data_IF_700759833551
#
_entry.id   IF_700759833551
#
_cell.length_a   1.000
_cell.length_b   1.000
_cell.length_c   1.000
_cell.angle_alpha   90.00
_cell.angle_beta   90.00
_cell.angle_gamma   90.00
#
_symmetry.space_group_name_H-M   'P 1'
#
loop_
_entity.id
_entity.type
_entity.pdbx_description
1 polymer ?
#
# COMPACT_ATOMS: atom_id res chain seq x y z
N UNK A 1 21.17 26.78 -12.28
CA UNK A 1 20.69 25.98 -13.43
C UNK A 1 20.90 24.76 -13.09
N UNK A 2 21.97 24.42 -13.07
CA UNK A 2 22.18 22.91 -13.09
C UNK A 2 21.16 21.42 -12.01
N UNK A 3 20.97 22.28 -10.91
CA UNK A 3 20.52 21.42 -9.63
C UNK A 3 18.74 20.88 -10.50
N UNK A 4 18.26 22.28 -10.94
CA UNK A 4 16.59 21.42 -11.71
C UNK A 4 16.61 20.91 -13.25
N UNK A 5 17.44 20.92 -13.50
CA UNK A 5 18.25 19.87 -14.68
C UNK A 5 18.33 18.65 -14.15
N UNK A 6 18.88 18.02 -12.93
CA UNK A 6 18.99 16.70 -11.98
C UNK A 6 17.81 16.71 -11.53
N UNK A 7 17.18 17.50 -11.17
CA UNK A 7 15.73 17.08 -10.53
C UNK A 7 14.73 16.63 -11.66
N UNK A 8 14.82 16.80 -13.34
CA UNK A 8 13.83 16.41 -13.82
C UNK A 8 14.78 14.90 -14.57
N UNK A 9 15.96 14.95 -14.61
CA UNK A 9 16.77 14.02 -15.17
C UNK A 9 16.21 12.50 -14.88
N UNK A 10 15.99 12.50 -13.49
CA UNK A 10 15.27 11.00 -13.17
C UNK A 10 14.10 10.84 -13.47
N UNK A 11 13.53 11.81 -13.62
CA UNK A 11 11.77 11.56 -14.71
C UNK A 11 11.85 11.42 -15.75
N UNK A 12 13.37 12.09 -16.44
CA UNK A 12 13.26 11.19 -18.05
C UNK A 12 13.36 9.79 -17.65
N UNK A 13 14.44 9.26 -17.12
CA UNK A 13 15.18 8.03 -16.68
C UNK A 13 13.70 6.88 -16.39
N UNK A 14 12.81 7.72 -15.88
CA UNK A 14 11.64 6.53 -15.20
C UNK A 14 10.80 6.68 -16.43
N UNK A 15 10.40 7.72 -17.39
CA UNK A 15 9.78 7.82 -18.97
C UNK A 15 10.65 6.29 -19.76
N UNK A 16 11.47 6.11 -19.52
CA UNK A 16 12.29 5.55 -20.67
C UNK A 16 11.75 4.02 -20.07
N UNK A 17 12.30 3.87 -18.96
CA UNK A 17 11.62 2.68 -18.19
C UNK A 17 10.35 1.53 -18.47
N UNK A 18 9.54 3.01 -17.99
CA UNK A 18 8.37 2.63 -18.55
C UNK A 18 7.81 2.54 -19.81
N UNK A 19 8.54 2.89 -20.94
CA UNK A 19 9.14 2.73 -22.57
C UNK A 19 9.56 1.44 -22.61
N UNK A 20 10.47 0.83 -22.05
CA UNK A 20 11.28 -0.59 -21.90
C UNK A 20 10.21 -1.65 -21.74
N UNK A 21 9.23 -1.05 -20.56
CA UNK A 21 8.70 -2.24 -19.83
C UNK A 21 7.20 -2.44 -21.06
N UNK A 22 6.58 -1.25 -21.50
CA UNK A 22 5.25 -1.27 -22.55
C UNK A 22 6.18 -1.80 -24.03
N UNK A 23 7.21 -2.13 -24.25
CA UNK A 23 7.46 -2.62 -25.37
C UNK A 23 7.76 -4.34 -24.69
N UNK A 24 8.13 -4.78 -23.77
CA UNK A 24 8.46 -6.19 -23.52
C UNK A 24 7.53 -7.11 -23.13
N UNK A 25 6.15 -5.90 -22.36
CA UNK A 25 4.75 -6.57 -22.01
C UNK A 25 3.51 -6.25 -23.19
N UNK A 26 3.71 -5.80 -23.53
CA UNK A 26 2.64 -4.91 -24.34
C UNK A 26 2.91 -4.97 -26.08
N UNK A 27 3.80 -5.17 -26.14
CA UNK A 27 4.58 -4.88 -27.77
C UNK A 27 4.49 -3.95 -28.75
N UNK A 28 4.77 -2.24 -27.63
CA UNK A 28 4.30 -0.74 -27.91
C UNK A 28 5.94 -0.66 -28.41
N UNK A 29 6.10 -0.45 -29.27
CA UNK A 29 7.43 0.17 -30.08
C UNK A 29 7.76 1.62 -29.54
N UNK A 30 6.46 2.52 -29.70
CA UNK A 30 6.16 3.91 -29.76
C UNK A 30 4.88 3.95 -28.25
N UNK A 31 5.26 4.55 -27.18
CA UNK A 31 4.42 4.70 -26.64
C UNK A 31 4.03 6.70 -26.73
N UNK A 32 4.63 6.98 -26.99
CA UNK A 32 4.13 9.19 -27.65
C UNK A 32 2.91 8.47 -28.33
N UNK A 33 2.47 7.25 -29.59
CA UNK A 33 1.77 7.24 -30.31
C UNK A 33 0.28 7.13 -29.73
N UNK A 34 0.55 6.45 -27.99
CA UNK A 34 -0.84 6.23 -27.36
C UNK A 34 -1.50 7.55 -26.89
N UNK A 35 -2.74 7.70 -26.60
CA UNK A 35 -3.77 8.51 -25.97
C UNK A 35 -3.08 8.40 -24.34
N UNK A 36 -2.85 9.57 -23.92
CA UNK A 36 -2.84 9.76 -22.50
C UNK A 36 -2.99 8.70 -21.87
N UNK A 37 -4.74 8.65 -21.62
CA UNK A 37 -5.44 8.01 -20.67
C UNK A 37 -4.95 6.49 -20.76
N UNK A 38 -4.92 6.12 -22.18
CA UNK A 38 -4.40 4.82 -22.42
C UNK A 38 -3.10 4.04 -21.87
N UNK A 39 -1.90 5.05 -21.95
CA UNK A 39 -0.77 5.03 -21.64
C UNK A 39 -0.66 4.80 -20.32
N UNK A 40 -1.64 5.96 -19.70
CA UNK A 40 -1.31 5.79 -17.62
C UNK A 40 -2.19 4.65 -17.63
N UNK A 41 -3.18 4.22 -17.97
CA UNK A 41 -3.78 2.83 -17.47
C UNK A 41 -2.51 1.48 -17.71
N UNK A 42 -2.15 1.68 -18.55
CA UNK A 42 -1.27 0.47 -19.10
C UNK A 42 0.15 0.71 -18.27
N UNK A 43 0.64 2.12 -17.90
CA UNK A 43 2.08 2.13 -16.94
C UNK A 43 0.97 1.90 -15.51
N UNK A 44 0.25 1.89 -15.14
CA UNK A 44 -0.53 1.80 -14.15
C UNK A 44 -0.27 -0.17 -13.89
N UNK A 45 -0.59 -0.88 -14.68
CA UNK A 45 -0.65 -2.24 -14.59
C UNK A 45 0.96 -2.60 -14.50
N UNK A 46 2.17 -2.06 -15.04
CA UNK A 46 3.37 -2.52 -14.85
C UNK A 46 3.56 -2.80 -13.35
N UNK A 47 3.64 -2.38 -12.35
CA UNK A 47 3.81 -2.32 -10.92
C UNK A 47 3.35 -3.78 -10.59
N UNK A 48 2.42 -4.65 -11.55
CA UNK A 48 2.19 -5.94 -11.27
C UNK A 48 3.16 -6.98 -11.91
N UNK A 49 4.34 -6.62 -12.64
CA UNK A 49 5.17 -7.18 -13.38
C UNK A 49 6.18 -7.30 -12.80
N UNK A 50 7.13 -8.29 -13.07
CA UNK A 50 8.39 -8.70 -12.63
C UNK A 50 9.32 -8.01 -13.06
N UNK A 51 9.14 -6.41 -13.57
CA UNK A 51 10.26 -5.65 -14.37
C UNK A 51 10.84 -4.56 -13.58
N UNK A 52 11.71 -3.93 -13.80
CA UNK A 52 12.69 -2.98 -13.68
C UNK A 52 11.92 -1.54 -12.90
N UNK A 53 10.88 -1.64 -12.77
CA UNK A 53 9.92 -0.97 -12.28
C UNK A 53 9.07 -1.55 -10.82
N UNK A 54 8.66 -2.82 -11.17
CA UNK A 54 8.31 -3.69 -9.69
C UNK A 54 9.90 -3.70 -8.53
N UNK A 55 10.82 -3.91 -9.19
CA UNK A 55 12.51 -3.92 -8.76
C UNK A 55 12.53 -2.46 -7.67
N UNK A 56 12.12 -1.46 -8.92
CA UNK A 56 11.72 0.25 -7.95
C UNK A 56 11.41 0.41 -7.08
N UNK A 57 9.57 -0.49 -7.17
CA UNK A 57 8.85 0.39 -6.51
C UNK A 57 8.93 -0.51 -5.16
N UNK A 58 9.51 -2.04 -4.99
CA UNK A 58 9.91 -2.79 -3.95
C UNK A 58 10.94 -1.80 -3.13
N UNK A 59 12.15 -1.52 -4.02
CA UNK A 59 13.44 -0.80 -2.68
C UNK A 59 13.00 0.53 -2.60
N UNK A 60 11.90 1.44 -3.29
CA UNK A 60 11.22 2.51 -2.73
C UNK A 60 10.62 2.47 -1.45
N UNK A 61 9.45 1.09 -1.45
CA UNK A 61 9.36 0.77 -0.26
C UNK A 61 9.67 0.43 0.66
N UNK A 62 10.79 -0.19 0.72
CA UNK A 62 12.01 -0.94 1.27
C UNK A 62 12.60 0.68 2.08
N UNK A 63 12.71 1.54 1.23
CA UNK A 63 13.70 3.09 1.65
C UNK A 63 12.24 3.72 2.41
N UNK A 64 11.57 3.68 2.26
CA UNK A 64 10.39 4.27 3.28
C UNK A 64 11.06 3.86 4.60
N UNK A 65 11.15 4.18 5.72
CA UNK A 65 11.42 3.73 7.07
C UNK A 65 10.08 3.05 6.98
N UNK A 66 9.88 1.76 7.58
CA UNK A 66 8.54 1.20 8.20
C UNK A 66 7.67 1.80 9.22
N UNK A 67 6.71 3.02 8.86
CA UNK A 67 5.74 3.47 9.51
C UNK A 67 4.79 2.15 9.24
N UNK A 68 4.94 1.38 10.24
CA UNK A 68 4.58 -0.09 10.75
C UNK A 68 3.83 -1.00 9.74
N UNK A 69 4.37 -1.73 8.73
CA UNK A 69 3.79 -2.74 7.98
C UNK A 69 2.68 -3.05 9.63
N UNK A 70 1.58 -2.97 10.05
CA UNK A 70 0.76 -2.95 11.06
C UNK A 70 1.09 -5.03 11.38
N UNK A 71 1.69 -5.32 11.51
CA UNK A 71 1.67 -6.76 12.16
C UNK A 71 0.42 -6.29 13.38
N UNK A 72 -0.38 -7.17 12.61
CA UNK A 72 -1.62 -7.76 12.67
C UNK A 72 -1.35 -9.52 14.12
N UNK A 73 -0.95 -9.15 14.82
CA UNK A 73 -0.53 -9.00 16.34
C UNK A 73 -1.88 -8.91 16.71
N UNK A 74 -2.56 -9.62 17.22
CA UNK A 74 -4.07 -9.26 17.76
C UNK A 74 -3.42 -7.93 19.16
N UNK A 75 -4.08 -7.15 19.12
CA UNK A 75 -3.72 -6.66 20.34
C UNK A 75 -3.93 -7.33 21.60
N UNK A 76 -3.21 -7.58 22.96
CA UNK A 76 -3.57 -7.92 23.65
C UNK A 76 -4.61 -7.07 24.18
N UNK A 77 -5.31 -8.44 24.56
CA UNK A 77 -6.99 -8.27 24.97
C UNK A 77 -6.40 -7.08 26.41
N UNK A 78 -6.42 -5.49 26.36
CA UNK A 78 -6.30 -5.07 27.41
C UNK A 78 -7.70 -5.29 28.27
N UNK A 79 -7.52 -5.38 29.37
CA UNK A 79 -9.03 -4.91 30.38
C UNK A 79 -10.16 -3.90 29.55
N UNK A 80 -11.10 -4.82 29.63
CA UNK A 80 -12.01 -3.69 28.60
C UNK A 80 -12.55 -2.77 29.97
N UNK A 81 -12.46 -1.56 29.27
CA UNK A 81 -12.79 -0.19 30.32
C UNK A 81 -13.88 -0.65 31.02
N UNK A 82 -14.32 -0.49 32.72
CA UNK A 82 -15.00 -1.05 33.83
C UNK A 82 -16.45 -0.34 33.13
N UNK A 83 -16.44 0.96 32.58
CA UNK A 83 -17.47 1.58 32.20
C UNK A 83 -18.33 1.03 31.36
N UNK A 84 -17.43 0.44 30.17
CA UNK A 84 -18.18 0.00 28.95
C UNK A 84 -18.37 -1.32 29.23
N UNK A 85 -17.73 -2.23 30.22
CA UNK A 85 -18.44 -3.72 30.78
C UNK A 85 -19.72 -3.24 31.44
N UNK A 86 -19.76 -2.33 32.31
CA UNK A 86 -20.75 -2.41 32.58
C UNK A 86 -22.69 -1.59 31.85
N UNK A 87 -22.20 -1.09 30.65
CA UNK A 87 -22.92 -0.35 29.96
C UNK A 87 -23.61 -1.77 29.36
N UNK A 88 -22.41 -2.87 28.63
CA UNK A 88 -22.66 -3.60 27.88
C UNK A 88 -23.49 -4.97 28.75
N UNK A 89 -23.45 -4.95 30.24
CA UNK A 89 -24.08 -5.74 30.89
C UNK A 89 -25.22 -5.49 31.28
N UNK A 90 -25.63 -3.96 31.85
CA UNK A 90 -26.84 -3.28 31.89
C UNK A 90 -28.08 -3.54 30.70
N UNK A 91 -27.45 -3.76 29.82
CA UNK A 91 -28.55 -4.06 28.69
C UNK A 91 -28.75 -5.74 28.26
N UNK A 92 -30.51 -5.40 28.52
CA UNK A 92 -30.82 -7.05 27.93
C UNK A 92 -30.40 -7.71 26.36
N UNK A 93 -30.34 -6.75 25.62
CA UNK A 93 -30.47 -6.84 24.21
C UNK A 93 -28.95 -7.75 23.85
N UNK A 94 -27.72 -7.09 24.81
CA UNK A 94 -26.50 -8.12 24.76
C UNK A 94 -26.49 -9.14 25.87
N UNK A 95 -27.22 -9.74 26.84
CA UNK A 95 -26.78 -10.63 27.87
C UNK A 95 -26.17 -11.79 27.31
N UNK A 96 -26.54 -12.31 25.99
CA UNK A 96 -26.01 -13.28 25.71
C UNK A 96 -25.05 -13.60 24.37
N UNK A 97 -24.82 -12.33 24.22
CA UNK A 97 -23.60 -11.78 23.04
C UNK A 97 -22.56 -11.71 23.45
N UNK A 98 -22.50 -11.63 25.14
CA UNK A 98 -21.05 -11.17 24.94
C UNK A 98 -20.60 -12.51 26.90
N UNK A 99 -19.65 -12.28 26.89
CA UNK A 99 -19.56 -13.90 28.34
C UNK A 99 -17.86 -13.05 28.53
N UNK A 100 -17.86 -11.93 29.71
CA UNK A 100 -16.49 -11.89 30.15
C UNK A 100 -16.03 -12.66 31.17
N UNK A 101 -14.99 -13.46 30.73
CA UNK A 101 -14.57 -14.41 31.75
C UNK A 101 -13.98 -13.88 33.20
N UNK A 102 -14.17 -14.67 34.42
CA UNK A 102 -14.06 -13.73 35.59
C UNK A 102 -12.15 -14.17 35.84
N UNK A 103 -11.91 -13.16 35.90
CA UNK A 103 -10.54 -13.02 36.37
C UNK A 103 -10.23 -13.28 38.18
N UNK A 104 -10.31 -14.42 37.60
CA UNK A 104 -9.51 -15.13 38.90
C UNK A 104 -7.97 -14.67 39.52
N UNK A 105 -8.59 -13.67 40.36
CA UNK A 105 -7.29 -12.87 41.48
C UNK A 105 -6.38 -13.97 42.30
#
# INVERSE_FOLDING_TARGET
MTERVRQLAWMLDYLDDIASDLSAFHRIDDPELLSGPRYFALAWRLAAYQGVMQSRALAARDEQPASGVPSHSPAPRGDINPGVRATLQAEPAFAGIFSFGAATV
#
